data_IF_619836942439
#
_entry.id   IF_619836942439
#
_cell.length_a   1.000
_cell.length_b   1.000
_cell.length_c   1.000
_cell.angle_alpha   90.00
_cell.angle_beta   90.00
_cell.angle_gamma   90.00
#
_symmetry.space_group_name_H-M   'P 1'
#
loop_
_entity.id
_entity.type
_entity.pdbx_description
1 polymer ?
#
# COMPACT_ATOMS: atom_id res chain seq x y z
N UNK A 1 -13.62 -5.60 28.53
CA UNK A 1 -12.46 -5.47 29.24
C UNK A 1 -11.66 -5.01 27.88
N UNK A 2 -10.74 -3.67 28.06
CA UNK A 2 -9.85 -3.07 26.91
C UNK A 2 -8.74 -4.11 26.52
N UNK A 3 -8.80 -4.92 25.40
CA UNK A 3 -7.73 -5.57 24.91
C UNK A 3 -6.16 -4.69 24.91
N UNK A 4 -5.70 -4.94 26.18
CA UNK A 4 -4.50 -3.78 25.89
C UNK A 4 -3.44 -4.63 24.95
N UNK A 5 -3.44 -3.80 23.68
CA UNK A 5 -2.11 -4.03 22.64
C UNK A 5 -0.93 -4.51 23.24
N UNK A 6 -0.71 -6.02 23.49
CA UNK A 6 0.93 -6.41 24.16
C UNK A 6 2.06 -5.37 23.70
N UNK A 7 2.99 -4.89 24.56
CA UNK A 7 3.99 -3.59 24.20
C UNK A 7 4.95 -4.57 22.71
N UNK A 8 4.82 -5.49 22.57
CA UNK A 8 5.71 -6.09 21.13
C UNK A 8 4.86 -6.31 20.15
N UNK A 9 3.60 -6.62 19.98
CA UNK A 9 2.67 -6.28 18.99
C UNK A 9 3.18 -4.52 18.66
N UNK A 10 3.33 -3.90 19.30
CA UNK A 10 3.43 -2.33 18.90
C UNK A 10 4.28 -2.08 18.80
N UNK A 11 5.47 -2.87 18.98
CA UNK A 11 7.10 -2.04 18.66
C UNK A 11 7.42 -2.79 17.22
N UNK A 12 6.30 -4.29 16.76
CA UNK A 12 6.54 -4.94 15.93
C UNK A 12 5.65 -4.00 14.81
N UNK A 13 4.86 -3.47 15.10
CA UNK A 13 4.01 -2.90 14.19
C UNK A 13 4.74 -1.53 13.77
N UNK A 14 5.45 -0.55 14.98
CA UNK A 14 6.03 0.07 14.48
C UNK A 14 7.36 0.32 14.09
N UNK A 15 8.01 -0.65 14.04
CA UNK A 15 9.38 -1.59 13.30
C UNK A 15 8.71 -1.74 12.08
N UNK A 16 7.46 -2.00 11.76
CA UNK A 16 7.05 -2.21 10.32
C UNK A 16 7.10 -1.22 10.03
N UNK A 17 6.22 0.09 10.47
CA UNK A 17 6.11 1.22 9.51
C UNK A 17 6.86 1.97 9.54
N UNK A 18 8.39 1.54 10.48
CA UNK A 18 9.62 2.32 10.32
C UNK A 18 10.28 1.76 8.70
N UNK A 19 10.61 0.54 8.74
CA UNK A 19 11.14 -0.47 7.03
C UNK A 19 10.02 0.14 6.16
N UNK A 20 9.19 -0.03 6.49
CA UNK A 20 8.06 0.68 5.30
C UNK A 20 8.50 2.21 5.25
N UNK A 21 8.78 3.27 5.64
CA UNK A 21 9.21 4.68 5.40
C UNK A 21 10.79 4.17 4.57
N UNK A 22 11.39 3.84 5.37
CA UNK A 22 12.73 3.89 5.34
C UNK A 22 13.18 2.88 3.53
N UNK A 23 12.21 2.34 3.45
CA UNK A 23 12.43 1.64 1.83
C UNK A 23 11.02 2.36 0.78
N UNK A 24 10.83 3.09 1.19
CA UNK A 24 10.34 4.37 0.05
C UNK A 24 10.92 5.13 0.20
N UNK A 25 11.65 5.51 1.15
CA UNK A 25 12.46 6.65 1.06
C UNK A 25 14.26 6.38 0.06
N UNK A 26 14.40 4.89 0.33
CA UNK A 26 15.08 4.43 -0.75
C UNK A 26 15.11 4.59 -2.21
N UNK A 27 13.91 4.34 -2.42
CA UNK A 27 13.25 4.10 -3.83
C UNK A 27 13.43 5.46 -4.38
N UNK A 28 12.90 6.55 -3.34
CA UNK A 28 12.89 7.94 -3.64
C UNK A 28 14.07 8.34 -4.27
N UNK A 29 15.25 8.44 -3.68
CA UNK A 29 16.15 8.30 -3.88
C UNK A 29 17.30 8.20 -5.21
N UNK A 30 16.32 6.97 -5.69
CA UNK A 30 17.36 6.16 -6.64
C UNK A 30 16.95 6.56 -7.96
N UNK A 31 18.06 6.55 -9.31
CA UNK A 31 17.13 7.52 -10.51
C UNK A 31 16.36 6.27 -11.13
N UNK A 32 16.87 5.37 -11.37
CA UNK A 32 15.67 3.79 -11.25
C UNK A 32 15.06 3.68 -10.76
N UNK A 33 13.38 3.83 -10.11
CA UNK A 33 12.88 3.86 -9.56
C UNK A 33 12.25 2.44 -9.56
N UNK A 34 12.07 1.44 -10.47
CA UNK A 34 11.79 0.36 -10.96
C UNK A 34 12.55 -1.19 -10.52
N UNK A 35 14.15 -0.61 -10.86
CA UNK A 35 15.15 -1.59 -10.41
C UNK A 35 15.33 -1.90 -9.05
N UNK A 36 15.21 -0.20 -8.43
CA UNK A 36 15.32 -0.34 -6.80
C UNK A 36 13.92 -1.20 -6.27
N UNK A 37 12.45 -0.67 -6.39
CA UNK A 37 12.07 -1.67 -6.39
C UNK A 37 11.99 -3.02 -6.19
N UNK A 38 12.29 -3.70 -7.72
CA UNK A 38 12.59 -4.95 -7.79
C UNK A 38 13.61 -5.55 -6.84
N UNK A 39 14.92 -4.79 -6.75
CA UNK A 39 16.11 -5.20 -5.29
C UNK A 39 15.22 -5.38 -4.22
N UNK A 40 14.72 -4.44 -3.76
CA UNK A 40 14.09 -4.10 -2.18
C UNK A 40 13.07 -5.89 -2.12
N UNK A 41 12.30 -5.48 -3.00
CA UNK A 41 11.44 -6.48 -3.37
C UNK A 41 12.12 -8.05 -3.04
N UNK A 42 13.10 -8.11 -3.72
CA UNK A 42 13.90 -9.61 -4.15
C UNK A 42 14.43 -9.82 -2.93
N UNK A 43 14.75 -8.41 -2.63
CA UNK A 43 15.82 -8.68 -0.96
C UNK A 43 14.87 -9.09 0.20
N UNK A 44 13.87 -8.56 0.52
CA UNK A 44 12.77 -9.17 1.28
C UNK A 44 12.20 -10.56 0.66
N UNK A 45 12.33 -10.92 -0.65
CA UNK A 45 11.73 -12.28 -1.18
C UNK A 45 12.81 -13.24 -0.46
N UNK A 46 14.01 -13.11 -0.35
CA UNK A 46 15.17 -14.14 0.30
C UNK A 46 15.44 -13.67 1.94
N UNK A 47 15.08 -12.51 2.20
CA UNK A 47 15.05 -13.07 3.68
C UNK A 47 13.91 -13.55 4.17
N UNK A 48 12.51 -13.79 3.85
CA UNK A 48 11.20 -14.24 3.64
C UNK A 48 11.82 -15.69 3.25
N UNK A 49 12.43 -15.86 2.77
CA UNK A 49 12.33 -17.74 2.09
C UNK A 49 13.66 -18.62 3.06
N UNK A 50 14.40 -17.34 3.93
CA UNK A 50 15.81 -17.90 5.05
C UNK A 50 14.72 -17.80 5.94
N UNK A 51 14.02 -16.99 6.14
CA UNK A 51 13.02 -17.23 7.50
C UNK A 51 12.12 -18.39 7.65
N UNK A 52 11.59 -19.15 6.22
CA UNK A 52 11.19 -20.11 6.51
C UNK A 52 11.84 -21.69 6.77
N UNK A 53 12.91 -21.39 7.00
CA UNK A 53 14.24 -22.14 7.46
C UNK A 53 14.23 -22.48 9.09
N UNK A 54 12.93 -21.72 9.75
CA UNK A 54 12.42 -21.58 11.16
C UNK A 54 11.59 -21.73 11.44
N UNK A 55 10.34 -21.77 10.27
CA UNK A 55 9.06 -21.57 10.53
C UNK A 55 8.61 -22.68 9.84
N UNK A 56 6.80 -22.84 10.26
CA UNK A 56 6.38 -24.06 9.82
C UNK A 56 6.09 -24.12 8.27
N UNK A 57 6.13 -25.07 7.62
CA UNK A 57 5.76 -24.56 6.06
C UNK A 57 3.92 -23.87 5.94
N UNK A 58 3.54 -23.42 5.07
CA UNK A 58 2.25 -22.67 4.48
C UNK A 58 1.12 -23.56 4.79
N UNK A 59 0.24 -23.74 4.70
CA UNK A 59 -0.95 -24.61 5.27
C UNK A 59 -1.11 -25.11 3.77
N UNK A 60 -1.34 -26.13 3.03
CA UNK A 60 -1.82 -26.26 1.73
C UNK A 60 -2.94 -25.68 1.43
N UNK A 61 -3.90 -25.35 1.53
CA UNK A 61 -4.96 -24.78 1.85
C UNK A 61 -4.79 -23.12 1.38
N UNK A 62 -3.81 -22.78 1.27
CA UNK A 62 -2.88 -21.31 1.29
C UNK A 62 -2.27 -20.73 0.41
N UNK A 63 -2.21 -21.98 -0.35
CA UNK A 63 -0.89 -21.99 -1.94
C UNK A 63 -2.07 -20.89 -2.97
N UNK A 64 -2.94 -21.31 -3.09
CA UNK A 64 -4.09 -20.56 -4.19
C UNK A 64 -3.92 -18.82 -3.30
N UNK A 65 -4.13 -18.30 -2.26
CA UNK A 65 -4.16 -17.01 -1.98
C UNK A 65 -2.81 -16.67 -2.40
N UNK A 66 -1.29 -17.05 -1.66
CA UNK A 66 -0.02 -17.00 -1.98
C UNK A 66 0.02 -16.90 -3.42
N UNK A 67 -0.31 -17.49 -4.44
CA UNK A 67 -0.40 -17.48 -5.88
C UNK A 67 -1.11 -16.24 -5.81
N UNK A 68 -2.34 -15.61 -6.00
CA UNK A 68 -3.00 -14.73 -6.45
C UNK A 68 -2.54 -13.37 -5.95
N UNK A 69 -1.84 -13.34 -4.68
CA UNK A 69 -1.23 -12.02 -3.77
C UNK A 69 0.30 -11.80 -4.72
N UNK A 70 0.73 -12.74 -4.83
CA UNK A 70 1.94 -13.26 -5.52
C UNK A 70 1.73 -11.86 -6.82
N UNK A 71 0.91 -12.46 -7.80
CA UNK A 71 0.59 -12.20 -8.84
C UNK A 71 -0.38 -10.40 -9.00
N UNK A 72 -0.84 -9.85 -8.04
CA UNK A 72 -1.29 -8.27 -7.55
C UNK A 72 -0.43 -7.85 -7.26
N UNK A 73 0.57 -8.28 -6.54
CA UNK A 73 1.83 -7.68 -6.29
C UNK A 73 3.03 -7.07 -7.52
N UNK A 74 2.74 -8.28 -7.99
CA UNK A 74 3.80 -7.94 -9.54
C UNK A 74 2.47 -6.81 -10.34
N UNK A 75 1.41 -6.76 -10.40
CA UNK A 75 0.50 -6.11 -11.00
C UNK A 75 0.20 -4.46 -10.50
N UNK A 76 0.88 -4.34 -8.76
CA UNK A 76 1.23 -3.11 -8.03
C UNK A 76 2.25 -2.34 -8.66
N UNK A 77 3.39 -2.98 -8.90
CA UNK A 77 4.21 -2.35 -9.34
C UNK A 77 4.79 -1.69 -10.73
N UNK A 78 3.98 -2.87 -11.67
CA UNK A 78 4.14 -2.40 -12.85
C UNK A 78 2.99 -1.29 -13.10
N UNK A 79 1.49 -0.76 -12.36
CA UNK A 79 1.16 0.11 -12.34
C UNK A 79 1.58 1.18 -11.13
N UNK A 80 2.15 1.22 -10.32
CA UNK A 80 3.12 2.34 -9.52
C UNK A 80 4.45 3.08 -10.35
N UNK A 81 5.06 2.27 -11.57
CA UNK A 81 6.13 2.42 -11.80
C UNK A 81 5.27 3.25 -13.44
N UNK A 82 4.42 2.80 -13.82
CA UNK A 82 3.44 3.59 -14.37
C UNK A 82 3.10 4.71 -14.33
N UNK A 83 2.58 4.89 -12.95
CA UNK A 83 1.51 6.16 -12.58
C UNK A 83 2.70 7.36 -12.17
N UNK A 84 4.27 6.53 -11.30
CA UNK A 84 5.06 7.46 -10.86
C UNK A 84 6.11 8.42 -12.49
N UNK A 85 6.02 7.27 -13.56
CA UNK A 85 5.93 8.44 -14.93
C UNK A 85 5.49 9.68 -15.46
N UNK A 86 3.74 9.08 -15.41
CA UNK A 86 3.60 10.55 -15.81
C UNK A 86 2.91 11.32 -14.71
N UNK A 87 3.03 11.06 -13.51
CA UNK A 87 2.22 11.73 -12.38
C UNK A 87 3.27 12.25 -11.50
N UNK A 88 3.03 13.43 -11.00
CA UNK A 88 3.68 14.14 -9.56
C UNK A 88 3.43 13.16 -8.52
N UNK A 89 4.57 12.53 -8.07
CA UNK A 89 4.26 11.92 -6.30
C UNK A 89 4.22 12.39 -5.70
N UNK A 90 3.91 13.84 -5.28
CA UNK A 90 3.27 14.57 -4.56
C UNK A 90 1.62 13.97 -4.32
N UNK A 91 0.79 14.30 -5.64
CA UNK A 91 -0.63 13.85 -5.76
C UNK A 91 -0.95 12.68 -6.24
N UNK A 92 0.08 11.32 -7.06
CA UNK A 92 -0.19 10.11 -7.23
C UNK A 92 -0.27 9.34 -5.68
N UNK A 93 0.67 9.97 -4.87
CA UNK A 93 0.99 8.90 -3.98
C UNK A 93 -0.31 8.60 -2.57
N UNK A 94 -0.77 9.92 -2.21
CA UNK A 94 -2.27 9.96 -1.20
C UNK A 94 -3.25 9.51 -2.11
N UNK A 95 -3.88 9.87 -3.35
CA UNK A 95 -4.50 9.58 -3.81
C UNK A 95 -4.62 7.63 -3.98
N UNK A 96 -3.51 7.01 -4.14
CA UNK A 96 -3.07 5.63 -4.02
C UNK A 96 -3.37 4.94 -2.96
N UNK A 97 -2.58 5.83 -1.63
CA UNK A 97 -2.68 5.27 -0.75
C UNK A 97 -3.97 5.44 0.44
N UNK A 98 -4.48 6.99 0.21
CA UNK A 98 -5.94 7.16 0.94
C UNK A 98 -7.20 5.96 0.59
N UNK A 99 -7.19 6.10 -1.44
CA UNK A 99 -8.39 5.31 -1.43
C UNK A 99 -8.26 3.88 -1.37
N UNK A 100 -6.52 3.24 -0.88
CA UNK A 100 -6.88 1.87 -1.14
C UNK A 100 -7.67 1.08 0.63
N UNK A 101 -7.55 2.09 1.28
CA UNK A 101 -8.24 1.74 3.19
C UNK A 101 -9.56 1.31 2.86
N UNK A 102 -10.17 2.70 2.28
CA UNK A 102 -11.69 2.80 1.90
C UNK A 102 -12.29 2.19 1.27
N UNK A 103 -11.20 0.93 0.19
CA UNK A 103 -12.23 0.42 -0.74
C UNK A 103 -11.66 -0.87 0.35
N UNK A 104 -10.99 -2.03 0.91
CA UNK A 104 -10.57 -2.48 1.72
C UNK A 104 -12.26 -2.62 3.12
N UNK A 105 -12.08 -1.16 3.76
CA UNK A 105 -13.15 -0.88 4.65
C UNK A 105 -14.45 -1.45 3.93
N UNK A 106 -15.15 -0.75 2.64
CA UNK A 106 -16.36 -1.48 2.19
C UNK A 106 -16.38 -2.40 1.66
N UNK A 107 -15.37 -3.39 1.37
CA UNK A 107 -15.35 -4.77 0.90
C UNK A 107 -15.83 -5.52 1.96
N UNK A 108 -15.19 -5.31 3.75
CA UNK A 108 -15.49 -5.91 4.85
C UNK A 108 -16.46 -5.48 5.40
N UNK A 109 -17.57 -4.64 4.82
CA UNK A 109 -18.73 -4.06 5.29
C UNK A 109 -19.75 -5.07 5.73
N UNK A 110 -19.87 -5.97 5.44
CA UNK A 110 -21.04 -7.04 5.62
C UNK A 110 -20.27 -8.22 6.23
N UNK A 111 -19.22 -8.51 6.33
CA UNK A 111 -18.59 -9.35 7.58
C UNK A 111 -18.32 -8.99 8.74
N UNK A 112 -17.83 -8.07 8.90
CA UNK A 112 -17.20 -7.48 10.27
C UNK A 112 -17.17 -6.00 9.92
N UNK A 113 -18.75 -5.51 10.96
CA UNK A 113 -19.00 -3.86 11.07
C UNK A 113 -17.95 -3.26 11.67
N UNK A 114 -17.20 -2.52 10.88
CA UNK A 114 -16.20 -1.66 11.66
C UNK A 114 -16.74 -0.86 12.70
N UNK A 115 -16.08 -0.13 14.03
CA UNK A 115 -16.46 -0.05 14.77
C UNK A 115 -16.45 1.67 14.40
N UNK A 116 -17.19 2.40 15.33
CA UNK A 116 -17.05 4.04 14.80
C UNK A 116 -15.29 4.57 15.01
N UNK A 117 -15.21 4.11 15.82
CA UNK A 117 -13.60 4.63 16.10
C UNK A 117 -12.22 4.49 14.84
N UNK A 118 -12.67 3.07 14.05
CA UNK A 118 -11.84 2.50 12.99
C UNK A 118 -12.49 3.22 11.65
N UNK A 119 -13.71 3.95 11.52
CA UNK A 119 -14.09 4.14 10.78
C UNK A 119 -13.78 5.73 10.78
N UNK A 120 -13.73 6.56 12.15
CA UNK A 120 -12.92 8.10 12.19
C UNK A 120 -11.02 7.37 12.05
N UNK A 121 -10.50 7.02 12.45
CA UNK A 121 -9.25 6.38 12.12
C UNK A 121 -9.09 6.40 10.28
N UNK A 122 -9.73 5.77 9.66
CA UNK A 122 -10.01 6.02 8.11
C UNK A 122 -9.89 7.31 7.53
N UNK A 123 -11.06 8.22 8.37
CA UNK A 123 -11.59 9.56 7.72
C UNK A 123 -10.00 10.16 8.09
N UNK A 124 -9.21 9.92 9.35
CA UNK A 124 -8.76 10.72 9.35
C UNK A 124 -7.33 10.44 8.75
N UNK A 125 -6.70 9.43 8.20
CA UNK A 125 -5.79 8.76 7.14
C UNK A 125 -6.34 9.32 6.01
N UNK A 126 -7.39 9.50 5.58
CA UNK A 126 -7.96 9.86 4.25
C UNK A 126 -8.09 11.67 4.16
N UNK A 127 -8.21 12.17 5.43
CA UNK A 127 -8.09 13.82 5.70
C UNK A 127 -6.58 13.86 5.27
N UNK A 128 -5.65 13.50 6.13
CA UNK A 128 -4.32 13.58 6.39
C UNK A 128 -3.83 13.98 4.91
N UNK A 129 -3.75 12.39 4.38
CA UNK A 129 -3.89 12.44 2.75
C UNK A 129 -4.30 13.78 1.84
N UNK A 130 -5.23 14.01 1.55
CA UNK A 130 -5.90 15.12 1.23
C UNK A 130 -5.16 16.60 1.60
N UNK A 131 -5.06 16.71 3.49
CA UNK A 131 -4.24 17.67 3.20
C UNK A 131 -2.50 17.60 2.94
N UNK A 132 -2.09 16.77 2.94
CA UNK A 132 -0.75 16.54 2.25
C UNK A 132 -0.80 17.17 0.51
N UNK A 133 -1.74 16.37 -0.10
CA UNK A 133 -2.08 16.92 -1.40
C UNK A 133 -2.78 18.30 -1.50
N UNK A 134 -3.51 18.81 -0.94
CA UNK A 134 -3.78 20.34 -0.90
C UNK A 134 -2.46 21.38 -0.48
N UNK A 135 -1.62 21.14 0.80
CA UNK A 135 -1.49 21.77 1.77
C UNK A 135 -0.03 22.12 1.24
N UNK A 136 0.83 21.14 0.37
CA UNK A 136 1.79 20.73 -0.26
C UNK A 136 2.20 21.29 -1.56
N UNK A 137 1.23 22.65 -1.66
CA UNK A 137 1.43 23.71 -3.09
C UNK A 137 1.02 22.73 -4.36
N UNK A 138 0.26 21.64 -4.45
CA UNK A 138 0.35 20.69 -5.26
C UNK A 138 -0.83 20.59 -6.22
N UNK A 139 -1.83 21.46 -6.22
CA UNK A 139 -2.75 22.12 -6.94
C UNK A 139 -1.56 22.59 -8.76
N UNK A 140 -2.24 21.57 -9.31
CA UNK A 140 -1.25 21.70 -10.28
C UNK A 140 -1.78 23.26 -10.91
N UNK A 141 -0.93 24.39 -11.25
CA UNK A 141 -0.84 25.42 -12.06
C UNK A 141 -0.81 24.94 -13.27
N UNK A 142 -1.78 24.38 -13.96
CA UNK A 142 -1.77 24.00 -15.18
C UNK A 142 -0.58 23.68 -15.92
N UNK A 143 -0.83 22.61 -16.22
CA UNK A 143 -0.32 21.20 -16.94
C UNK A 143 -1.47 20.52 -17.98
N UNK A 144 -1.99 20.53 -18.69
CA UNK A 144 -2.23 19.78 -19.87
C UNK A 144 -3.62 19.01 -19.52
N UNK A 145 -4.71 19.00 -19.62
CA UNK A 145 -6.34 17.99 -19.22
C UNK A 145 -5.71 16.80 -19.71
N UNK A 146 -5.10 16.32 -20.30
CA UNK A 146 -5.44 15.13 -20.80
C UNK A 146 -4.22 13.93 -19.57
N UNK A 147 -3.04 14.72 -19.30
CA UNK A 147 -2.30 13.91 -18.74
C UNK A 147 -2.74 13.66 -16.99
N UNK A 148 -3.61 14.42 -16.70
CA UNK A 148 -4.30 14.40 -15.35
C UNK A 148 -5.65 13.14 -15.80
N UNK A 149 -6.05 12.90 -16.27
CA UNK A 149 -6.63 11.58 -16.21
C UNK A 149 -6.69 10.43 -16.36
N UNK A 150 -4.96 9.97 -17.21
CA UNK A 150 -4.72 9.20 -17.57
C UNK A 150 -3.75 8.46 -16.09
N UNK A 151 -3.30 9.60 -15.41
CA UNK A 151 -3.09 9.50 -14.05
C UNK A 151 -3.86 9.41 -12.87
N UNK A 152 -5.09 10.04 -12.96
CA UNK A 152 -6.17 9.53 -11.79
C UNK A 152 -6.83 8.42 -12.41
N UNK A 153 -6.50 7.82 -13.56
CA UNK A 153 -7.07 6.26 -13.61
C UNK A 153 -6.13 5.05 -13.37
N UNK A 154 -4.97 5.37 -13.36
CA UNK A 154 -3.38 4.56 -12.90
C UNK A 154 -3.58 4.94 -11.24
N UNK A 155 -3.85 5.92 -10.78
CA UNK A 155 -3.68 5.83 -9.20
C UNK A 155 -4.98 5.17 -8.42
N UNK A 156 -6.17 5.05 -9.35
CA UNK A 156 -7.30 4.58 -8.77
C UNK A 156 -7.24 3.01 -8.94
N UNK A 157 -6.70 2.34 -9.94
CA UNK A 157 -6.19 1.07 -10.46
C UNK A 157 -5.20 0.52 -9.36
N UNK A 158 -4.22 1.42 -9.27
CA UNK A 158 -3.02 1.08 -7.89
C UNK A 158 -3.97 0.59 -6.89
N UNK A 159 -5.07 1.96 -6.38
CA UNK A 159 -5.56 1.53 -4.90
C UNK A 159 -6.19 0.40 -5.18
N UNK A 160 -7.05 0.08 -6.24
CA UNK A 160 -7.84 -1.20 -6.15
C UNK A 160 -6.84 -2.39 -6.09
N UNK A 161 -5.83 -2.31 -6.64
CA UNK A 161 -4.83 -3.66 -6.83
C UNK A 161 -4.70 -3.72 -5.60
N UNK A 162 -4.16 -2.91 -4.57
CA UNK A 162 -3.42 -2.69 -3.35
C UNK A 162 -5.05 -3.22 -2.73
N UNK A 163 -6.28 -2.54 -2.37
CA UNK A 163 -6.93 -3.43 -1.87
C UNK A 163 -7.59 -5.06 -2.24
N UNK A 164 -7.29 -5.34 -3.22
CA UNK A 164 -7.30 -6.47 -3.81
C UNK A 164 -6.47 -7.36 -2.83
N UNK A 165 -4.80 -7.49 -3.12
CA UNK A 165 -4.29 -7.81 -2.56
C UNK A 165 -4.44 -8.04 -1.39
N UNK A 166 -4.66 -6.31 -0.46
CA UNK A 166 -4.66 -6.61 0.89
C UNK A 166 -5.89 -7.98 1.42
N UNK A 167 -6.70 -7.94 0.87
CA UNK A 167 -8.18 -8.84 1.16
C UNK A 167 -8.10 -10.24 1.26
N UNK A 168 -6.99 -10.49 0.20
CA UNK A 168 -7.04 -11.55 -0.69
C UNK A 168 -5.48 -12.43 0.62
N UNK A 169 -4.68 -11.33 1.31
CA UNK A 169 -3.99 -12.24 2.44
C UNK A 169 -4.58 -12.09 3.83
N UNK A 170 -5.94 -11.25 3.53
CA UNK A 170 -6.46 -11.41 5.28
C UNK A 170 -7.28 -12.81 4.88
N UNK A 171 -7.67 -13.36 4.05
CA UNK A 171 -8.50 -15.07 3.89
C UNK A 171 -7.49 -15.88 4.18
#
# INVERSE_FOLDING_TARGET
>A
MAATLPAAVLAVVLGGALLHASWNAAIKSEPDKLLAAVAVTLGAGLLGALALCWLAPPHPASWPYIAASSLLQVGYYMLLAATYRDADISHAYPLMRGTAPVLVALANSGSEPLHPVQLCAVALVCAGGVVICVGGGGLPASRSSGSSRRTLVLALLTALVIAAYTLVDGL
#
